data_IF_834534489538
#
_entry.id   IF_834534489538
#
_cell.length_a   1.000
_cell.length_b   1.000
_cell.length_c   1.000
_cell.angle_alpha   90.00
_cell.angle_beta   90.00
_cell.angle_gamma   90.00
#
_symmetry.space_group_name_H-M   'P 1'
#
loop_
_entity.id
_entity.type
_entity.pdbx_description
1 polymer ?
#
# COMPACT_ATOMS: atom_id res chain seq x y z
N UNK A 1 10.14 -9.20 2.66
CA UNK A 1 9.75 -9.93 1.87
C UNK A 1 10.37 -11.38 2.80
N UNK A 2 10.95 -11.69 3.73
CA UNK A 2 10.69 -13.02 4.71
C UNK A 2 9.75 -13.85 4.39
N UNK A 3 8.53 -13.19 5.05
CA UNK A 3 7.26 -14.09 5.91
C UNK A 3 6.37 -14.43 4.46
N UNK A 4 6.78 -13.46 3.44
CA UNK A 4 6.16 -13.68 2.27
C UNK A 4 6.72 -15.20 1.25
N UNK A 5 8.20 -15.19 1.42
CA UNK A 5 8.90 -16.14 0.96
C UNK A 5 8.50 -17.53 1.54
N UNK A 6 8.75 -17.28 3.02
CA UNK A 6 8.04 -18.76 3.72
C UNK A 6 6.69 -19.19 3.69
N UNK A 7 5.66 -18.08 3.27
CA UNK A 7 4.24 -18.63 3.28
C UNK A 7 4.39 -19.36 1.93
N UNK A 8 5.03 -18.59 0.65
CA UNK A 8 5.37 -19.12 -0.14
C UNK A 8 5.79 -21.36 -0.65
N UNK A 9 6.90 -20.63 0.28
CA UNK A 9 7.37 -22.37 0.42
C UNK A 9 6.15 -23.39 0.76
N UNK A 10 5.36 -22.23 1.85
CA UNK A 10 4.26 -23.46 2.79
C UNK A 10 3.11 -23.31 1.90
N UNK A 11 2.95 -22.68 0.48
CA UNK A 11 1.95 -22.90 0.03
C UNK A 11 0.39 -21.98 0.70
N UNK A 12 0.94 -21.46 1.40
CA UNK A 12 -0.16 -20.38 2.77
C UNK A 12 -0.48 -19.20 2.05
N UNK A 13 -1.17 -18.93 1.58
CA UNK A 13 -1.96 -17.74 0.98
C UNK A 13 -1.63 -16.58 1.90
N UNK A 14 -1.62 -15.59 1.72
CA UNK A 14 -1.55 -14.59 1.98
C UNK A 14 -2.57 -12.93 2.38
N UNK A 15 -3.09 -12.35 2.48
CA UNK A 15 -3.46 -11.29 2.78
C UNK A 15 -2.81 -10.03 3.89
N UNK A 16 -2.99 -8.85 3.22
CA UNK A 16 -2.28 -7.93 3.91
C UNK A 16 -3.43 -7.02 5.12
N UNK A 17 -2.89 -6.91 6.19
CA UNK A 17 -3.57 -6.09 6.67
C UNK A 17 -2.92 -4.35 6.51
N UNK A 18 -4.34 -3.93 5.93
CA UNK A 18 -3.80 -2.07 5.40
C UNK A 18 -3.46 -2.69 3.60
N UNK A 19 -3.59 -1.72 2.88
CA UNK A 19 -3.37 -1.35 1.41
C UNK A 19 -2.72 -0.16 1.61
N UNK A 20 -1.59 0.23 1.99
CA UNK A 20 -0.73 1.25 1.83
C UNK A 20 0.08 1.08 0.61
N UNK A 21 0.81 2.15 0.27
CA UNK A 21 1.67 2.27 -1.33
C UNK A 21 2.55 1.06 -1.50
N UNK A 22 3.33 0.84 -0.05
CA UNK A 22 4.68 0.15 0.74
C UNK A 22 3.57 -1.47 0.70
N UNK A 23 2.52 -1.79 0.87
CA UNK A 23 2.13 -2.83 0.98
C UNK A 23 1.68 -3.47 0.13
N UNK A 24 1.03 -1.90 -0.97
CA UNK A 24 0.20 -2.82 -2.50
C UNK A 24 2.06 -3.54 -3.17
N UNK A 25 2.85 -2.86 -3.30
CA UNK A 25 4.01 -3.09 -3.87
C UNK A 25 4.27 -4.47 -3.52
N UNK A 26 4.31 -4.97 -2.08
CA UNK A 26 4.70 -6.41 -1.32
C UNK A 26 3.43 -7.12 -1.98
N UNK A 27 2.64 -7.04 -2.20
CA UNK A 27 1.36 -7.77 -2.54
C UNK A 27 1.93 -8.71 -3.84
N UNK A 28 2.05 -7.28 -4.83
CA UNK A 28 2.22 -7.27 -6.20
C UNK A 28 3.37 -8.48 -6.97
N UNK A 29 4.34 -8.53 -5.91
CA UNK A 29 5.31 -8.87 -6.13
C UNK A 29 5.33 -10.29 -5.32
N UNK A 30 4.84 -10.97 -4.23
CA UNK A 30 4.14 -11.87 -3.47
C UNK A 30 3.13 -13.05 -4.77
N UNK A 31 4.04 -14.43 -4.88
CA UNK A 31 3.03 -15.39 -5.90
C UNK A 31 1.81 -15.38 -5.10
N UNK A 32 2.04 -15.96 -3.24
CA UNK A 32 1.04 -16.58 -2.86
C UNK A 32 -0.08 -15.39 -1.86
N UNK A 33 -0.11 -14.15 -2.81
CA UNK A 33 -1.10 -13.33 -2.07
C UNK A 33 -2.20 -12.92 -2.86
N UNK A 34 -3.29 -13.16 -2.23
CA UNK A 34 -4.05 -13.53 -2.94
C UNK A 34 -5.79 -12.10 -2.26
N UNK A 35 -5.18 -11.28 -1.17
CA UNK A 35 -6.06 -10.16 -1.00
C UNK A 35 -5.17 -8.73 -0.28
N UNK A 36 -6.05 -7.58 -0.75
CA UNK A 36 -5.22 -6.20 -0.25
C UNK A 36 -6.39 -6.08 0.36
N UNK A 37 -6.25 -5.75 2.15
CA UNK A 37 -7.22 -4.56 2.70
C UNK A 37 -7.24 -3.32 2.63
N UNK A 38 -8.13 -2.87 2.15
CA UNK A 38 -8.24 -1.22 1.80
C UNK A 38 -9.00 -0.66 3.38
N UNK A 39 -8.69 0.74 3.63
CA UNK A 39 -9.75 1.40 4.45
C UNK A 39 -10.53 2.18 4.02
N UNK A 40 -11.35 1.21 2.68
CA UNK A 40 -11.96 1.74 1.87
C UNK A 40 -11.71 2.56 0.22
N UNK A 41 -12.46 3.32 -0.29
CA UNK A 41 -11.86 3.85 -1.92
C UNK A 41 -11.09 5.70 -0.98
N UNK A 42 -9.73 5.70 -1.52
CA UNK A 42 -9.77 6.97 -0.80
C UNK A 42 -10.27 8.06 -1.15
N UNK A 43 -10.62 9.02 -0.17
CA UNK A 43 -11.73 10.19 -0.31
C UNK A 43 -10.49 11.66 -0.02
N UNK A 44 -11.20 12.67 -0.42
CA UNK A 44 -10.09 14.12 -0.28
C UNK A 44 -8.68 14.07 -1.14
N UNK A 45 -7.87 14.99 -0.70
CA UNK A 45 -6.59 14.92 -0.79
C UNK A 45 -5.66 13.53 -0.40
N UNK A 46 -6.37 13.06 0.46
CA UNK A 46 -5.47 12.39 1.53
C UNK A 46 -3.74 12.92 2.62
N UNK A 47 -3.01 12.05 2.72
CA UNK A 47 -2.02 12.19 3.34
C UNK A 47 -0.75 12.74 2.24
N UNK A 48 -0.99 11.43 1.77
CA UNK A 48 0.33 11.52 0.55
C UNK A 48 -0.06 12.11 -0.78
N UNK A 49 1.43 12.06 -1.53
CA UNK A 49 1.15 12.89 -2.82
C UNK A 49 0.65 12.26 -3.89
N UNK A 50 0.70 10.88 -3.46
CA UNK A 50 0.44 9.84 -4.10
C UNK A 50 -0.88 9.13 -3.75
N UNK A 51 -1.68 8.12 -4.60
CA UNK A 51 -3.11 8.16 -3.82
C UNK A 51 -3.48 6.53 -5.03
N UNK A 52 -3.52 5.33 -4.02
CA UNK A 52 -4.10 4.17 -4.54
C UNK A 52 -5.24 4.40 -5.38
N UNK A 53 -4.90 3.58 -6.45
CA UNK A 53 -6.19 3.46 -7.37
C UNK A 53 -6.74 2.46 -7.51
N UNK A 54 -8.44 2.13 -6.48
CA UNK A 54 -9.00 1.16 -6.49
C UNK A 54 -10.18 1.39 -7.32
N UNK A 55 -10.63 0.02 -8.04
CA UNK A 55 -11.81 0.48 -8.68
C UNK A 55 -12.05 -0.68 -9.54
N UNK A 56 -13.18 -1.66 -9.67
CA UNK A 56 -13.32 -2.89 -10.12
C UNK A 56 -13.29 -3.75 -9.11
N UNK A 57 -13.44 -3.68 -7.58
CA UNK A 57 -12.90 -4.60 -6.61
C UNK A 57 -11.12 -4.84 -6.84
N UNK A 58 -10.71 -4.53 -7.89
CA UNK A 58 -8.73 -4.15 -7.72
C UNK A 58 -8.32 -3.11 -7.12
N UNK A 59 -7.12 -3.33 -5.99
CA UNK A 59 -5.76 -2.30 -6.49
C UNK A 59 -5.22 -2.17 -7.46
N UNK A 60 -4.65 -0.97 -7.88
CA UNK A 60 -3.75 -1.17 -9.05
C UNK A 60 -2.85 -0.58 -8.75
N UNK A 61 -1.70 -1.50 -9.30
CA UNK A 61 0.04 -0.79 -9.60
C UNK A 61 0.08 0.48 -9.07
N UNK A 62 1.07 1.23 -8.24
CA UNK A 62 1.26 2.96 -8.20
C UNK A 62 2.02 2.67 -9.55
N UNK A 63 1.94 3.93 -10.13
CA UNK A 63 2.57 4.67 -11.56
C UNK A 63 3.56 5.35 -11.30
N UNK A 64 3.81 6.07 -10.06
CA UNK A 64 4.81 6.81 -9.60
C UNK A 64 6.46 6.18 -9.25
N UNK A 65 7.45 6.72 -9.51
CA UNK A 65 8.82 6.04 -8.60
C UNK A 65 8.89 5.86 -7.10
N UNK A 66 9.01 4.92 -6.40
CA UNK A 66 9.00 4.57 -4.93
C UNK A 66 7.95 4.12 -4.58
N UNK A 67 7.28 4.33 -3.30
CA UNK A 67 6.35 3.60 -2.55
C UNK A 67 5.04 4.04 -2.42
N UNK A 68 5.05 5.33 -3.06
CA UNK A 68 3.70 6.10 -2.64
C UNK A 68 3.62 6.61 -1.36
N UNK A 69 4.94 6.78 -0.68
CA UNK A 69 4.35 7.28 0.59
C UNK A 69 5.26 8.68 0.73
N UNK A 70 5.47 9.58 0.17
CA UNK A 70 6.13 10.73 -0.14
C UNK A 70 4.44 11.48 0.86
N UNK A 71 4.89 12.26 1.80
CA UNK A 71 3.89 13.17 2.33
C UNK A 71 3.76 14.27 1.47
N UNK A 72 2.50 14.65 1.63
CA UNK A 72 2.22 16.19 0.87
C UNK A 72 2.77 17.32 2.12
N UNK A 73 3.50 18.55 1.53
CA UNK A 73 3.60 19.32 2.25
C UNK A 73 3.02 20.28 3.37
N UNK A 74 1.84 20.07 2.95
CA UNK A 74 0.90 20.73 3.89
C UNK A 74 0.23 20.17 5.26
N UNK A 75 0.64 18.68 4.98
CA UNK A 75 0.04 17.90 5.55
C UNK A 75 1.47 17.69 6.63
N UNK A 76 3.02 17.68 6.41
CA UNK A 76 3.84 17.86 7.39
C UNK A 76 3.76 19.99 8.16
N UNK A 77 3.40 20.64 7.14
CA UNK A 77 3.12 21.42 8.02
C UNK A 77 2.26 21.95 8.94
N UNK A 78 0.98 21.35 8.57
CA UNK A 78 -0.20 21.31 10.04
C UNK A 78 0.13 20.46 11.42
N UNK A 79 1.07 18.86 10.97
CA UNK A 79 0.94 17.80 11.63
C UNK A 79 2.43 17.58 12.18
N UNK A 80 3.36 18.18 11.82
CA UNK A 80 4.67 17.72 11.59
C UNK A 80 5.36 18.03 12.76
N UNK A 81 5.87 17.28 13.86
CA UNK A 81 6.45 17.82 15.19
C UNK A 81 7.73 17.63 14.50
N UNK A 82 8.33 18.68 15.35
CA UNK A 82 10.19 18.89 15.19
C UNK A 82 10.71 17.58 16.30
N UNK A 83 11.67 16.66 16.18
CA UNK A 83 12.44 16.34 16.79
C UNK A 83 13.74 16.94 17.31
#
# INVERSE_FOLDING_TARGET
MEIAGLAAAHHVPIASHGGDGVTTHLLMVTPSAIWCETGGKPKGPGQFTDRARIDNGYVYAPEAPGCGMELRDEVIEQFGVKH
#
